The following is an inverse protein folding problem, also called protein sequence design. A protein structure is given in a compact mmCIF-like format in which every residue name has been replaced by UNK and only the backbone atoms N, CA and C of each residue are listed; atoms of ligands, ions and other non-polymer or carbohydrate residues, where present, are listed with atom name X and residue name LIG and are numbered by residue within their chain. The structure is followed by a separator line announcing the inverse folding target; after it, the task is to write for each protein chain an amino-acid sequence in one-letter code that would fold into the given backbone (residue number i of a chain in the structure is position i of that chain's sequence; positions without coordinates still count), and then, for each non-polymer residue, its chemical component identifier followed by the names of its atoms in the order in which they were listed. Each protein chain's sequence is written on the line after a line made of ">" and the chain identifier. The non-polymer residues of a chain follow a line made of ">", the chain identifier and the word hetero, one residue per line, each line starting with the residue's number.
data_IF_975856291991
#
_entry.id   IF_975856291991
#
_cell.length_a   1.000
_cell.length_b   1.000
_cell.length_c   1.000
_cell.angle_alpha   90.00
_cell.angle_beta   90.00
_cell.angle_gamma   90.00
#
_symmetry.space_group_name_H-M   'P 1'
#
loop_
_entity.id
_entity.type
_entity.pdbx_description
1 polymer ?
#
# COMPACT_ATOMS: atom_id res chain seq x y z
N UNK A 1 -0.19 -63.64 -20.08
CA UNK A 1 -1.38 -62.86 -20.67
C UNK A 1 -2.05 -62.17 -19.96
N UNK A 2 -2.60 -62.54 -19.27
CA UNK A 2 -3.45 -61.32 -18.41
C UNK A 2 -2.97 -59.97 -17.88
N UNK A 3 -1.51 -60.11 -17.03
CA UNK A 3 -1.32 -58.97 -16.34
C UNK A 3 -0.60 -58.78 -17.33
N UNK A 4 -0.05 -58.92 -18.73
CA UNK A 4 0.07 -57.99 -19.71
C UNK A 4 -0.74 -57.12 -20.55
N UNK A 5 -2.15 -57.60 -20.31
CA UNK A 5 -3.37 -57.13 -21.32
C UNK A 5 -3.92 -55.98 -20.27
N UNK A 6 -3.78 -55.61 -19.01
CA UNK A 6 -3.96 -55.37 -17.65
C UNK A 6 -3.01 -54.45 -17.92
N UNK A 7 -2.22 -54.11 -17.64
CA UNK A 7 -0.91 -52.92 -18.24
C UNK A 7 -1.16 -52.48 -19.19
N UNK A 8 -1.22 -52.88 -20.22
CA UNK A 8 -1.16 -52.45 -21.56
C UNK A 8 -2.75 -51.40 -21.68
N UNK A 9 -4.07 -52.11 -20.59
CA UNK A 9 -4.91 -50.99 -21.26
C UNK A 9 -5.02 -49.89 -19.67
N UNK A 10 -4.19 -50.35 -18.80
CA UNK A 10 -4.16 -48.95 -17.84
C UNK A 10 -2.79 -47.83 -18.56
N UNK A 11 -2.11 -48.60 -18.96
CA UNK A 11 -1.30 -47.55 -19.82
C UNK A 11 -1.55 -46.51 -21.53
N UNK A 12 -3.35 -47.07 -21.60
CA UNK A 12 -3.91 -46.81 -23.13
C UNK A 12 -4.47 -45.28 -22.52
N UNK A 13 -4.85 -46.02 -21.25
CA UNK A 13 -6.19 -45.11 -20.21
C UNK A 13 -5.57 -44.15 -19.54
N UNK A 14 -4.12 -44.09 -19.02
CA UNK A 14 -3.14 -43.03 -18.80
C UNK A 14 -3.13 -42.20 -19.86
N UNK A 15 -2.43 -42.66 -20.86
CA UNK A 15 -1.86 -42.19 -21.82
C UNK A 15 -3.36 -40.90 -22.38
N UNK A 16 -4.60 -41.53 -22.70
CA UNK A 16 -5.64 -41.07 -22.77
C UNK A 16 -5.79 -40.21 -22.19
N UNK A 17 -5.90 -39.88 -20.53
CA UNK A 17 -6.33 -38.97 -19.87
C UNK A 17 -4.98 -37.73 -19.63
N UNK A 18 -3.78 -38.34 -20.06
CA UNK A 18 -2.86 -37.03 -19.75
C UNK A 18 -3.33 -36.13 -21.09
N UNK A 19 -3.37 -36.75 -22.00
CA UNK A 19 -3.81 -36.33 -23.45
C UNK A 19 -5.07 -35.51 -22.91
N UNK A 20 -5.93 -35.46 -22.56
CA UNK A 20 -7.25 -34.97 -22.75
C UNK A 20 -6.99 -33.51 -21.68
N UNK A 21 -6.21 -33.64 -20.61
CA UNK A 21 -5.41 -32.83 -19.23
C UNK A 21 -4.62 -31.86 -20.06
N UNK A 22 -3.80 -32.45 -20.98
CA UNK A 22 -3.13 -31.00 -21.69
C UNK A 22 -3.88 -30.29 -23.10
N UNK A 23 -4.55 -31.18 -23.50
CA UNK A 23 -5.78 -30.66 -24.17
C UNK A 23 -6.75 -29.28 -23.55
N UNK A 24 -7.20 -29.74 -22.70
CA UNK A 24 -8.07 -29.25 -21.37
C UNK A 24 -7.31 -27.44 -20.77
N UNK A 25 -5.83 -27.83 -20.58
CA UNK A 25 -4.72 -27.03 -20.28
C UNK A 25 -4.72 -26.26 -21.22
N UNK A 26 -4.30 -26.20 -22.11
CA UNK A 26 -3.99 -25.43 -23.31
C UNK A 26 -5.49 -24.16 -23.74
N UNK A 27 -6.13 -25.07 -23.79
CA UNK A 27 -7.55 -24.40 -23.74
C UNK A 27 -7.83 -23.16 -22.93
N UNK A 28 -7.47 -23.43 -21.66
CA UNK A 28 -7.50 -22.27 -20.52
C UNK A 28 -6.57 -21.76 -20.63
N UNK A 29 -5.09 -22.27 -20.46
CA UNK A 29 -4.19 -21.21 -21.12
C UNK A 29 -3.93 -20.18 -21.80
N UNK A 30 -4.92 -20.37 -23.40
CA UNK A 30 -5.29 -19.92 -24.51
C UNK A 30 -5.94 -18.58 -23.48
N UNK A 31 -7.09 -18.61 -22.66
CA UNK A 31 -7.80 -17.49 -22.34
C UNK A 31 -6.69 -16.73 -21.72
N UNK A 32 -6.68 -17.46 -20.59
CA UNK A 32 -5.39 -16.53 -19.93
C UNK A 32 -4.66 -15.75 -20.74
N UNK A 33 -3.86 -16.39 -21.73
CA UNK A 33 -2.61 -15.46 -22.50
C UNK A 33 -3.20 -14.42 -23.42
N UNK A 34 -4.72 -14.71 -23.40
CA UNK A 34 -5.65 -13.42 -24.00
C UNK A 34 -6.31 -12.49 -22.70
N UNK A 35 -5.78 -12.37 -21.97
CA UNK A 35 -6.15 -11.51 -20.80
C UNK A 35 -7.86 -12.05 -20.37
N UNK A 36 -8.80 -13.15 -21.05
CA UNK A 36 -9.80 -13.56 -20.58
C UNK A 36 -9.75 -14.10 -19.33
N UNK A 37 -9.74 -13.50 -18.22
CA UNK A 37 -9.60 -13.99 -17.02
C UNK A 37 -10.40 -14.88 -16.24
N UNK A 38 -11.76 -14.58 -16.82
CA UNK A 38 -12.61 -15.17 -16.38
C UNK A 38 -13.13 -16.56 -16.66
N UNK A 39 -13.39 -16.94 -18.15
CA UNK A 39 -12.83 -17.54 -18.99
C UNK A 39 -11.71 -18.85 -18.44
N UNK A 40 -10.59 -17.88 -18.20
CA UNK A 40 -9.37 -19.14 -17.95
C UNK A 40 -10.05 -19.60 -16.51
N UNK A 41 -10.23 -19.09 -15.49
CA UNK A 41 -11.01 -19.42 -14.45
C UNK A 41 -12.12 -20.48 -14.26
N UNK A 42 -12.65 -20.06 -15.12
CA UNK A 42 -14.12 -20.84 -15.68
C UNK A 42 -13.36 -22.52 -15.65
N UNK A 43 -12.55 -22.54 -16.69
CA UNK A 43 -11.42 -23.35 -17.25
C UNK A 43 -10.93 -24.16 -16.31
N UNK A 44 -9.87 -23.40 -15.65
CA UNK A 44 -9.46 -24.54 -14.68
C UNK A 44 -10.04 -24.85 -13.45
N UNK A 45 -11.25 -24.04 -13.05
CA UNK A 45 -11.93 -24.56 -12.41
C UNK A 45 -11.79 -26.03 -12.73
N UNK A 46 -13.04 -26.32 -13.76
CA UNK A 46 -13.06 -27.78 -14.44
C UNK A 46 -12.22 -28.53 -14.52
N UNK A 47 -10.36 -27.82 -15.32
CA UNK A 47 -9.79 -29.06 -14.98
C UNK A 47 -9.40 -29.66 -13.52
N UNK A 48 -9.53 -28.89 -12.43
CA UNK A 48 -8.72 -29.12 -11.09
C UNK A 48 -10.46 -30.29 -10.51
N UNK A 49 -11.08 -29.79 -11.11
CA UNK A 49 -11.73 -31.24 -11.09
C UNK A 49 -12.32 -31.91 -11.42
N UNK A 50 -11.75 -32.32 -12.73
CA UNK A 50 -11.49 -33.56 -13.78
C UNK A 50 -10.30 -34.23 -13.20
N UNK A 51 -9.38 -33.40 -13.11
CA UNK A 51 -7.81 -33.98 -12.54
C UNK A 51 -7.34 -33.43 -11.32
N UNK A 52 -7.95 -33.81 -10.05
CA UNK A 52 -7.42 -33.65 -8.54
C UNK A 52 -6.58 -33.94 -8.13
N UNK A 53 -6.00 -34.97 -9.26
CA UNK A 53 -4.41 -35.04 -8.88
C UNK A 53 -3.26 -34.35 -9.75
N UNK A 54 -3.98 -33.75 -10.17
CA UNK A 54 -2.64 -32.77 -11.18
C UNK A 54 -2.00 -31.28 -10.84
N UNK A 55 -1.17 -31.29 -9.72
CA UNK A 55 -0.44 -30.42 -8.69
C UNK A 55 -0.87 -29.13 -10.08
N UNK A 56 0.00 -28.86 -10.74
CA UNK A 56 0.38 -27.88 -12.19
C UNK A 56 -1.14 -27.51 -12.36
N UNK A 57 -2.46 -27.59 -12.26
CA UNK A 57 -3.87 -27.22 -12.46
C UNK A 57 -4.29 -26.66 -11.58
N UNK A 58 -3.87 -26.58 -10.32
CA UNK A 58 -3.82 -25.77 -9.33
C UNK A 58 -3.26 -24.60 -9.06
N UNK A 59 -1.84 -24.75 -9.59
CA UNK A 59 -0.72 -23.57 -9.54
C UNK A 59 -1.55 -22.88 -10.79
N UNK A 60 -2.19 -23.04 -11.54
CA UNK A 60 -2.34 -22.55 -12.90
C UNK A 60 -4.18 -21.98 -12.40
N UNK A 61 -4.76 -22.59 -11.83
CA UNK A 61 -5.44 -21.63 -11.13
C UNK A 61 -5.39 -20.76 -10.50
N UNK A 62 -5.08 -20.84 -9.63
CA UNK A 62 -4.07 -19.35 -8.31
C UNK A 62 -3.78 -18.37 -9.53
N UNK A 63 -2.86 -18.68 -10.16
CA UNK A 63 -2.57 -17.98 -11.11
C UNK A 63 -3.51 -16.80 -11.86
N UNK A 64 -4.66 -17.62 -12.42
CA UNK A 64 -5.50 -17.00 -13.21
C UNK A 64 -6.48 -16.01 -12.17
N UNK A 65 -6.33 -16.70 -10.87
CA UNK A 65 -7.22 -15.62 -9.88
C UNK A 65 -6.22 -14.63 -9.52
N UNK A 66 -4.71 -14.94 -8.92
CA UNK A 66 -3.99 -13.49 -8.99
C UNK A 66 -4.14 -12.51 -10.10
N UNK A 67 -4.10 -13.03 -11.30
CA UNK A 67 -4.12 -12.18 -12.64
C UNK A 67 -5.47 -11.41 -12.61
N UNK A 68 -6.12 -11.59 -12.46
CA UNK A 68 -7.90 -11.50 -12.05
C UNK A 68 -8.26 -10.28 -10.71
N UNK A 69 -6.91 -10.29 -9.99
CA UNK A 69 -7.34 -9.30 -8.89
C UNK A 69 -8.04 -10.11 -7.69
N UNK A 70 -8.33 -11.14 -8.25
CA UNK A 70 -8.93 -12.61 -6.61
C UNK A 70 -7.77 -13.12 -5.83
N UNK A 71 -6.96 -12.45 -5.08
CA UNK A 71 -5.31 -12.81 -4.63
C UNK A 71 -5.90 -13.60 -3.11
N UNK A 72 -7.38 -13.49 -2.49
CA UNK A 72 -7.62 -14.19 -1.60
C UNK A 72 -8.15 -16.05 -1.76
N UNK A 73 -8.81 -16.28 -3.39
CA UNK A 73 -8.33 -17.44 -4.06
C UNK A 73 -7.58 -17.46 -4.36
N UNK A 74 -6.85 -16.94 -5.24
CA UNK A 74 -5.41 -17.43 -5.53
C UNK A 74 -4.18 -17.69 -4.32
N UNK A 75 -4.26 -17.34 -3.27
CA UNK A 75 -3.58 -18.09 -1.90
C UNK A 75 -4.12 -18.87 -1.93
N UNK A 76 -6.16 -19.05 -1.43
CA UNK A 76 -6.09 -20.49 -1.00
C UNK A 76 -5.70 -21.58 -1.82
N UNK A 77 -5.92 -21.15 -3.28
CA UNK A 77 -5.89 -22.29 -4.22
C UNK A 77 -3.92 -23.11 -4.45
N UNK A 78 -3.57 -21.73 -3.82
CA UNK A 78 -1.55 -21.92 -4.11
C UNK A 78 -1.86 -22.84 -2.61
N UNK A 79 -2.40 -22.59 -1.59
CA UNK A 79 -2.05 -23.26 -0.25
C UNK A 79 -2.93 -24.91 -0.49
N UNK A 80 -3.75 -24.77 -1.25
CA UNK A 80 -3.98 -26.51 -2.17
C UNK A 80 -3.35 -27.16 -2.94
N UNK A 81 -2.69 -26.50 -3.79
CA UNK A 81 -1.46 -26.85 -4.23
C UNK A 81 -0.48 -27.70 -3.78
N UNK A 82 0.37 -27.25 -2.56
CA UNK A 82 1.25 -27.13 -1.40
C UNK A 82 0.64 -28.16 -0.89
N UNK A 83 -0.58 -28.38 -0.16
CA UNK A 83 -0.62 -29.18 0.55
C UNK A 83 -0.49 -30.33 -0.28
N UNK A 84 -0.67 -30.93 -1.38
CA UNK A 84 -0.48 -31.72 -2.60
C UNK A 84 1.07 -31.97 -2.69
N UNK A 85 1.86 -30.98 -3.31
CA UNK A 85 2.97 -31.01 -3.42
C UNK A 85 3.98 -29.89 -2.69
N UNK A 86 3.97 -30.09 -1.13
CA UNK A 86 5.29 -28.97 -0.93
C UNK A 86 6.26 -28.70 -1.18
N UNK A 87 6.95 -29.22 -2.38
CA UNK A 87 8.10 -28.80 -3.06
C UNK A 87 7.73 -27.87 -4.29
N UNK A 88 6.71 -27.89 -4.85
CA UNK A 88 6.63 -27.07 -5.68
C UNK A 88 6.74 -25.54 -6.06
N UNK A 89 7.73 -25.34 -6.40
CA UNK A 89 8.56 -23.93 -6.34
C UNK A 89 7.63 -22.86 -7.17
N UNK A 90 7.24 -23.54 -8.43
CA UNK A 90 6.04 -22.12 -8.44
C UNK A 90 4.93 -21.94 -8.09
N UNK A 91 3.95 -22.96 -6.87
CA UNK A 91 2.90 -22.48 -6.32
C UNK A 91 3.62 -21.36 -4.83
N UNK A 92 4.95 -22.21 -5.04
CA UNK A 92 5.70 -20.67 -3.51
C UNK A 92 5.22 -19.59 -4.05
N UNK A 93 6.26 -19.56 -4.68
CA UNK A 93 6.53 -18.49 -5.82
C UNK A 93 5.12 -17.56 -5.89
N UNK A 94 4.15 -18.48 -6.41
CA UNK A 94 2.78 -17.90 -7.14
C UNK A 94 1.92 -16.62 -5.86
N UNK A 95 2.16 -17.81 -4.57
CA UNK A 95 1.89 -17.61 -3.18
C UNK A 95 2.36 -16.24 -2.18
N UNK A 96 3.52 -16.12 -2.44
CA UNK A 96 4.29 -15.42 -2.30
C UNK A 96 3.95 -13.58 -3.06
N UNK A 97 3.68 -13.78 -4.10
CA UNK A 97 3.42 -12.68 -5.02
C UNK A 97 1.96 -12.43 -4.52
N UNK A 98 1.13 -13.22 -4.43
CA UNK A 98 -0.37 -13.16 -4.29
C UNK A 98 -0.34 -12.41 -3.13
N UNK A 99 0.19 -13.45 -1.64
CA UNK A 99 0.19 -12.73 -0.66
C UNK A 99 0.76 -11.37 -0.44
N UNK A 100 1.58 -11.07 -0.87
CA UNK A 100 2.55 -9.66 -0.90
C UNK A 100 1.45 -9.02 -1.73
N UNK A 101 0.50 -9.05 -2.51
CA UNK A 101 -0.50 -8.07 -3.38
C UNK A 101 -1.68 -8.10 -2.41
N UNK A 102 -1.75 -8.92 -1.79
CA UNK A 102 -3.45 -9.18 -0.71
C UNK A 102 -2.98 -8.12 0.18
N UNK A 103 -1.65 -7.97 0.72
CA UNK A 103 -1.17 -7.08 1.80
C UNK A 103 -1.11 -5.98 1.36
N UNK A 104 -1.23 -5.10 0.32
CA UNK A 104 -1.35 -3.92 -0.20
C UNK A 104 -2.85 -3.78 0.36
N UNK A 105 -3.42 -4.75 0.27
CA UNK A 105 -5.13 -4.12 0.13
C UNK A 105 -5.69 -3.70 1.52
N UNK A 106 -4.78 -4.47 2.60
CA UNK A 106 -5.03 -4.66 3.77
C UNK A 106 -4.47 -3.58 4.80
N UNK A 107 -4.79 -2.97 5.92
CA UNK A 107 -4.81 -2.05 6.91
C UNK A 107 -3.26 -2.29 6.44
N UNK A 108 -2.38 -1.42 7.33
CA UNK A 108 -0.79 -1.01 7.44
C UNK A 108 -0.34 -2.39 8.29
N UNK A 109 -0.98 -2.91 9.72
CA UNK A 109 -0.42 -3.66 10.77
C UNK A 109 -0.29 -5.26 9.74
N UNK A 110 -1.95 -5.33 9.07
CA UNK A 110 -1.93 -6.44 8.64
C UNK A 110 -1.20 -7.24 7.39
N UNK A 111 -0.91 -5.81 6.43
CA UNK A 111 -0.25 -6.18 5.51
C UNK A 111 1.24 -6.67 5.64
N UNK A 112 1.60 -5.74 7.12
CA UNK A 112 2.97 -5.92 7.45
C UNK A 112 3.57 -7.45 8.25
N UNK A 113 2.20 -7.48 8.76
CA UNK A 113 2.07 -9.03 9.58
C UNK A 113 2.38 -10.26 8.24
N UNK A 114 1.39 -10.14 7.39
CA UNK A 114 1.64 -11.04 6.19
C UNK A 114 2.28 -11.56 5.71
N UNK A 115 3.22 -10.04 5.22
CA UNK A 115 4.75 -10.05 4.30
C UNK A 115 5.31 -10.47 5.19
N UNK A 116 5.22 -10.69 7.06
CA UNK A 116 6.49 -10.83 7.77
C UNK A 116 6.11 -12.70 8.09
N UNK A 117 4.93 -13.30 7.84
CA UNK A 117 5.03 -14.62 7.47
C UNK A 117 5.10 -15.43 6.68
N UNK A 118 4.85 -14.39 5.49
CA UNK A 118 5.56 -15.43 4.12
C UNK A 118 7.10 -15.70 4.31
N UNK A 119 7.36 -14.60 4.80
CA UNK A 119 8.96 -14.21 4.67
C UNK A 119 9.76 -15.75 5.63
N UNK A 120 8.66 -16.05 6.95
CA UNK A 120 9.29 -16.57 7.83
C UNK A 120 8.55 -18.17 7.32
N UNK A 121 7.81 -18.56 6.71
CA UNK A 121 7.31 -19.81 5.87
C UNK A 121 7.95 -20.16 5.01
N UNK A 122 8.63 -18.83 4.20
CA UNK A 122 9.83 -19.63 3.13
C UNK A 122 11.29 -19.11 3.01
N UNK A 123 11.69 -19.24 3.99
CA UNK A 123 13.24 -18.59 4.59
C UNK A 123 14.19 -18.67 3.21
N UNK A 124 15.03 -17.98 2.71
CA UNK A 124 15.86 -18.02 2.17
C UNK A 124 15.01 -18.13 0.58
N UNK A 125 13.96 -18.35 0.06
CA UNK A 125 13.39 -18.17 -0.94
C UNK A 125 13.88 -17.16 -1.95
N UNK A 126 14.13 -17.30 -3.51
CA UNK A 126 14.56 -15.92 -3.93
C UNK A 126 13.32 -14.98 -3.90
N UNK A 127 12.34 -15.54 -4.31
CA UNK A 127 11.09 -14.77 -4.58
C UNK A 127 10.68 -13.66 -3.38
N UNK A 128 11.42 -13.75 -2.22
CA UNK A 128 10.79 -13.03 -1.02
C UNK A 128 11.61 -11.51 -1.27
N UNK A 129 12.49 -11.19 -2.72
CA UNK A 129 12.88 -9.82 -2.73
C UNK A 129 11.44 -8.82 -3.18
N UNK A 130 10.98 -9.57 -3.83
CA UNK A 130 9.34 -8.95 -4.30
C UNK A 130 8.46 -8.51 -2.79
N UNK A 131 9.02 -9.10 -1.43
CA UNK A 131 7.92 -8.31 -0.61
C UNK A 131 8.86 -7.26 -0.05
N UNK A 132 10.09 -7.22 0.00
CA UNK A 132 10.77 -5.71 0.24
C UNK A 132 10.18 -4.90 -0.67
N UNK A 133 10.21 -5.04 -1.65
CA UNK A 133 8.98 -4.30 -2.41
C UNK A 133 7.40 -3.71 -2.11
N UNK A 134 6.82 -4.86 -1.97
CA UNK A 134 5.70 -4.25 -1.10
C UNK A 134 6.01 -3.33 0.20
N UNK A 135 6.81 -4.34 0.92
CA UNK A 135 7.18 -3.69 2.20
C UNK A 135 7.36 -2.01 1.60
N UNK A 136 7.80 -1.79 1.11
CA UNK A 136 8.20 -0.31 0.79
C UNK A 136 7.40 0.32 0.16
N UNK A 137 6.65 -0.23 -0.44
CA UNK A 137 4.98 0.04 -1.13
C UNK A 137 4.37 0.93 0.19
N UNK A 138 4.37 -0.42 1.01
CA UNK A 138 2.98 -0.27 2.18
C UNK A 138 3.44 1.00 3.42
N UNK A 139 5.23 1.04 3.63
CA UNK A 139 5.53 2.04 4.21
C UNK A 139 4.74 3.66 3.55
N UNK A 140 4.89 3.87 1.96
CA UNK A 140 4.88 4.82 1.40
C UNK A 140 3.85 5.50 1.29
N UNK A 141 2.68 4.35 1.05
CA UNK A 141 1.08 4.72 0.45
C UNK A 141 0.25 5.07 2.44
N UNK A 142 1.13 4.68 3.51
CA UNK A 142 0.88 4.81 4.68
C UNK A 142 1.11 6.31 5.23
N UNK A 143 2.75 6.85 4.43
CA UNK A 143 2.96 7.93 5.00
C UNK A 143 4.52 7.46 5.51
N UNK A 144 4.89 6.31 5.86
CA UNK A 144 6.28 5.96 6.24
C UNK A 144 7.37 6.32 5.42
N UNK A 145 7.67 7.48 4.59
CA UNK A 145 8.63 7.45 3.95
C UNK A 145 10.15 6.73 3.92
N UNK A 146 10.46 7.29 4.97
CA UNK A 146 12.02 6.86 5.44
C UNK A 146 11.79 5.04 5.53
N UNK A 147 11.13 4.41 6.07
CA UNK A 147 10.98 2.90 5.71
C UNK A 147 10.72 2.30 4.62
N UNK A 148 10.24 3.51 3.72
CA UNK A 148 9.90 2.77 2.28
C UNK A 148 11.24 2.68 1.84
N UNK A 149 12.01 3.94 1.72
CA UNK A 149 13.33 4.15 0.93
C UNK A 149 14.36 2.90 1.56
N UNK A 150 14.14 2.49 3.06
CA UNK A 150 14.90 1.42 3.08
C UNK A 150 14.52 0.41 3.07
N UNK A 151 13.17 0.03 2.49
CA UNK A 151 12.74 -1.07 2.06
C UNK A 151 13.13 -1.65 0.80
N UNK A 152 13.19 -0.34 -0.12
CA UNK A 152 13.59 -0.10 -1.50
C UNK A 152 15.02 -0.47 -1.83
N UNK A 153 15.82 0.42 -0.67
CA UNK A 153 16.85 0.66 -1.30
C UNK A 153 17.38 -1.00 -0.71
N UNK A 154 16.95 -1.88 -0.20
CA UNK A 154 17.53 -3.61 -0.10
C UNK A 154 17.05 -3.91 -1.31
N UNK A 155 15.61 -3.91 -1.99
CA UNK A 155 15.81 -4.15 -3.19
C UNK A 155 17.06 -3.86 -4.65
N UNK A 156 16.94 -2.31 -4.71
CA UNK A 156 18.05 -1.53 -5.33
C UNK A 156 19.54 -2.58 -4.99
N UNK A 157 19.63 -3.00 -4.17
CA UNK A 157 21.50 -3.63 -3.78
C UNK A 157 20.85 -4.81 -4.08
N UNK A 158 20.27 -5.51 -4.16
CA UNK A 158 19.66 -7.10 -4.68
C UNK A 158 19.84 -6.84 -6.06
N UNK A 159 19.06 -5.92 -6.98
CA UNK A 159 18.90 -6.07 -8.13
C UNK A 159 19.41 -4.52 -9.04
N UNK A 160 20.45 -4.08 -8.98
CA UNK A 160 20.78 -2.60 -9.58
C UNK A 160 20.08 -2.11 -10.81
N UNK A 161 19.62 -3.29 -11.51
CA UNK A 161 18.86 -2.77 -12.71
C UNK A 161 17.69 -2.69 -12.90
N UNK A 162 17.56 -3.16 -11.94
CA UNK A 162 15.51 -3.08 -11.65
C UNK A 162 14.94 -1.29 -11.58
N UNK A 163 13.87 -1.59 -12.22
CA UNK A 163 13.46 -0.01 -11.95
C UNK A 163 13.47 0.52 -10.98
N UNK A 164 13.13 -0.11 -9.17
CA UNK A 164 13.42 0.30 -8.05
C UNK A 164 14.33 0.58 -7.98
N UNK A 165 15.58 -0.12 -8.42
CA UNK A 165 17.28 0.78 -8.41
C UNK A 165 17.22 1.80 -9.05
N UNK A 166 16.62 2.34 -10.20
CA UNK A 166 16.44 3.38 -10.88
C UNK A 166 15.73 4.66 -10.25
N UNK A 167 14.96 4.30 -9.63
CA UNK A 167 13.87 5.26 -9.07
C UNK A 167 14.50 5.05 -7.43
N UNK A 168 15.33 4.89 -6.99
CA UNK A 168 15.85 5.30 -5.85
C UNK A 168 16.99 6.42 -6.04
N UNK A 169 17.96 6.45 -7.10
CA UNK A 169 19.04 6.87 -7.92
C UNK A 169 18.05 8.25 -8.02
N UNK A 170 16.49 8.40 -8.50
CA UNK A 170 16.58 9.75 -8.65
C UNK A 170 15.60 10.43 -7.14
N UNK A 171 15.49 9.61 -6.30
CA UNK A 171 15.54 9.79 -4.79
C UNK A 171 16.67 10.61 -4.41
N UNK A 172 17.75 9.68 -4.76
CA UNK A 172 19.51 10.12 -4.33
C UNK A 172 19.85 11.41 -4.51
N UNK A 173 19.25 11.74 -6.14
CA UNK A 173 19.63 13.10 -7.27
C UNK A 173 18.80 14.27 -6.47
N UNK A 174 17.66 13.78 -6.65
CA UNK A 174 16.77 14.61 -5.77
C UNK A 174 16.96 15.42 -4.08
N UNK A 175 17.25 14.73 -3.29
CA UNK A 175 18.46 15.10 -2.22
C UNK A 175 19.65 15.88 -2.36
N UNK A 176 20.25 15.11 -3.45
CA UNK A 176 21.21 16.24 -4.16
C UNK A 176 21.04 17.41 -4.54
N UNK A 177 19.77 18.10 -5.16
CA UNK A 177 19.31 18.99 -5.88
C UNK A 177 19.96 18.88 -7.28
N UNK A 178 19.90 17.33 -7.78
CA UNK A 178 20.52 17.53 -9.01
C UNK A 178 19.48 17.24 -9.89
N UNK A 179 18.42 18.09 -10.60
CA UNK A 179 17.11 17.75 -10.94
C UNK A 179 17.34 17.38 -12.44
N UNK A 180 18.47 17.43 -12.98
CA UNK A 180 18.52 16.46 -14.18
C UNK A 180 19.11 15.12 -14.38
N UNK A 181 19.68 14.62 -13.21
CA UNK A 181 19.79 13.24 -13.23
C UNK A 181 18.52 12.71 -12.07
N UNK A 182 18.09 13.32 -11.65
CA UNK A 182 16.53 12.57 -11.24
C UNK A 182 15.31 12.45 -12.01
N UNK A 183 15.14 13.44 -13.10
CA UNK A 183 14.31 13.27 -14.44
C UNK A 183 14.77 12.45 -15.25
N UNK A 184 15.90 11.91 -15.38
CA UNK A 184 16.34 10.78 -16.32
C UNK A 184 16.13 10.08 -15.64
N UNK A 185 16.71 9.40 -14.17
CA UNK A 185 16.65 8.58 -13.77
C UNK A 185 15.33 7.89 -13.42
N UNK A 186 14.16 8.94 -13.04
CA UNK A 186 12.77 9.16 -12.93
C UNK A 186 11.94 8.08 -14.26
N UNK A 187 12.55 8.82 -15.11
CA UNK A 187 12.20 8.46 -16.67
C UNK A 187 12.18 7.35 -16.78
N UNK A 188 13.23 6.42 -16.56
CA UNK A 188 14.08 5.42 -16.79
C UNK A 188 13.29 4.36 -15.88
N UNK A 189 12.90 4.51 -14.87
CA UNK A 189 12.38 3.68 -13.71
C UNK A 189 10.93 3.59 -14.22
N UNK A 190 10.24 4.43 -14.83
CA UNK A 190 9.00 4.75 -14.92
C UNK A 190 8.86 3.68 -16.49
N UNK A 191 10.46 3.67 -17.36
CA UNK A 191 9.98 3.18 -18.87
C UNK A 191 9.86 1.38 -18.01
N UNK A 192 10.75 1.37 -16.73
CA UNK A 192 10.77 -0.06 -16.59
C UNK A 192 9.28 -0.54 -15.99
N UNK A 193 8.39 -0.31 -15.25
CA UNK A 193 7.73 0.09 -14.47
C UNK A 193 6.42 1.34 -14.80
N UNK A 194 5.90 1.15 -16.13
CA UNK A 194 5.01 1.91 -16.69
C UNK A 194 3.77 2.23 -15.61
N UNK A 195 3.56 1.10 -14.78
CA UNK A 195 2.11 1.22 -13.96
C UNK A 195 2.44 1.56 -12.21
N UNK A 196 3.62 1.40 -12.33
CA UNK A 196 3.54 1.68 -10.88
C UNK A 196 3.31 3.08 -9.81
N UNK A 197 2.07 2.94 -9.55
CA UNK A 197 1.25 4.38 -9.21
C UNK A 197 2.39 5.17 -7.65
N UNK A 198 2.86 4.54 -6.85
CA UNK A 198 3.95 5.28 -5.90
C UNK A 198 4.76 5.63 -6.79
N UNK A 199 5.55 5.26 -7.26
CA UNK A 199 6.59 6.05 -8.43
C UNK A 199 6.11 7.63 -8.96
N UNK A 200 4.61 7.07 -9.41
CA UNK A 200 3.76 8.62 -9.97
C UNK A 200 3.31 9.42 -9.02
N UNK A 201 2.91 8.74 -8.09
CA UNK A 201 2.52 9.45 -6.51
C UNK A 201 3.53 10.33 -6.29
N UNK A 202 4.92 9.40 -5.66
CA UNK A 202 5.97 10.74 -5.32
C UNK A 202 6.70 11.80 -6.37
N UNK A 203 6.34 11.38 -7.54
CA UNK A 203 6.77 12.79 -8.63
C UNK A 203 5.31 13.89 -9.00
N UNK A 204 4.37 13.44 -8.95
CA UNK A 204 2.90 14.36 -8.25
C UNK A 204 3.40 15.18 -7.10
N UNK A 205 3.62 14.33 -5.71
CA UNK A 205 4.14 15.19 -4.92
C UNK A 205 5.08 16.27 -4.60
N UNK A 206 6.08 15.64 -5.61
CA UNK A 206 7.28 16.57 -6.01
C UNK A 206 6.91 17.88 -6.80
N UNK A 207 5.93 17.59 -7.60
CA UNK A 207 5.76 18.71 -8.65
C UNK A 207 5.05 19.63 -7.90
N UNK A 208 4.25 18.74 -6.98
CA UNK A 208 3.49 19.99 -6.07
C UNK A 208 3.89 21.18 -5.29
N UNK A 209 5.22 20.84 -4.45
CA UNK A 209 6.17 20.92 -3.70
C UNK A 209 7.01 22.05 -4.94
N UNK A 210 7.54 21.79 -5.84
CA UNK A 210 7.65 22.69 -6.91
C UNK A 210 6.80 23.80 -7.38
N UNK A 211 5.30 23.71 -7.15
CA UNK A 211 4.08 24.69 -7.18
C UNK A 211 3.69 24.13 -8.51
N UNK A 212 4.34 23.18 -9.24
CA UNK A 212 3.42 22.54 -10.29
C UNK A 212 2.47 21.57 -10.50
N UNK A 213 0.82 22.15 -10.07
CA UNK A 213 0.29 21.80 -9.60
C UNK A 213 -0.79 20.79 -11.11
N UNK A 214 -0.93 21.31 -11.82
CA UNK A 214 -1.31 20.66 -13.41
C UNK A 214 -0.69 19.60 -13.88
N UNK A 215 0.73 20.16 -13.71
CA UNK A 215 1.85 18.41 -14.20
C UNK A 215 1.75 17.46 -13.30
N UNK A 216 1.20 17.85 -11.93
CA UNK A 216 1.44 17.05 -11.10
C UNK A 216 -0.65 16.24 -11.09
N UNK A 217 -1.05 16.49 -11.84
CA UNK A 217 -2.21 15.83 -11.82
C UNK A 217 -2.41 15.48 -12.75
N UNK A 218 -1.34 14.97 -13.91
CA UNK A 218 -1.46 14.06 -15.06
C UNK A 218 -0.62 13.05 -14.68
N UNK A 219 0.08 12.64 -13.43
CA UNK A 219 0.55 11.90 -12.77
C UNK A 219 -0.20 10.87 -12.36
N UNK A 220 -1.63 11.13 -11.61
CA UNK A 220 -2.89 10.87 -10.91
C UNK A 220 -3.59 10.12 -11.42
N UNK A 221 -4.04 11.27 -12.66
CA UNK A 221 -5.61 11.02 -13.62
C UNK A 221 -6.14 9.55 -13.59
N UNK A 222 -5.56 9.09 -14.01
CA UNK A 222 -5.92 6.84 -14.27
C UNK A 222 -5.86 6.75 -12.84
N UNK A 223 -5.52 7.05 -11.96
CA UNK A 223 -5.19 6.62 -10.41
C UNK A 223 -6.55 6.91 -10.09
N UNK A 224 -6.54 8.24 -9.94
CA UNK A 224 -8.08 8.85 -9.36
C UNK A 224 -9.14 8.45 -9.61
N UNK A 225 -9.07 8.53 -11.12
CA UNK A 225 -10.43 7.69 -11.64
C UNK A 225 -10.55 7.01 -11.47
N UNK A 226 -10.02 5.62 -10.94
CA UNK A 226 -10.94 4.61 -10.30
C UNK A 226 -11.64 4.20 -9.92
N UNK A 227 -12.94 3.16 -9.94
CA UNK A 227 -14.05 3.53 -9.02
C UNK A 227 -13.96 2.90 -8.19
N UNK A 228 -12.91 1.82 -7.69
CA UNK A 228 -12.28 1.66 -5.92
C UNK A 228 -10.99 1.96 -6.08
N UNK A 229 -10.18 2.21 -4.98
CA UNK A 229 -9.09 2.48 -4.55
C UNK A 229 -8.40 1.49 -3.24
N UNK A 230 -7.60 0.93 -3.59
CA UNK A 230 -7.05 0.11 -2.09
C UNK A 230 -7.12 1.05 -0.99
N UNK A 231 -6.90 0.58 -0.25
CA UNK A 231 -6.84 1.57 1.53
C UNK A 231 -5.60 2.40 1.40
N UNK A 232 -4.55 2.04 1.20
CA UNK A 232 -3.21 2.76 0.97
C UNK A 232 -3.22 3.30 -0.67
N UNK A 233 -3.72 3.16 -1.17
CA UNK A 233 -3.83 4.29 -2.97
C UNK A 233 -5.09 5.45 -2.28
N UNK A 234 -6.17 5.40 -1.75
CA UNK A 234 -7.22 5.99 -1.69
C UNK A 234 -6.24 7.02 -0.62
N UNK A 235 -5.54 6.97 1.06
CA UNK A 235 -4.70 7.28 1.07
C UNK A 235 -3.87 8.24 0.80
N UNK A 236 -3.03 8.03 -0.43
CA UNK A 236 -1.91 8.68 -0.81
C UNK A 236 -2.90 9.58 -1.58
N UNK A 237 -3.63 9.10 -2.34
CA UNK A 237 -4.86 10.12 -3.61
C UNK A 237 -5.06 11.44 -2.65
N UNK A 238 -5.97 11.14 -1.31
CA UNK A 238 -6.42 12.19 -0.79
C UNK A 238 -5.87 12.95 0.23
N UNK A 239 -4.63 12.31 0.22
CA UNK A 239 -3.40 13.78 0.79
C UNK A 239 -2.86 14.86 -0.76
N UNK A 240 -2.52 13.53 -1.38
CA UNK A 240 -2.71 14.62 -2.91
C UNK A 240 -3.57 15.47 -3.22
N UNK A 241 -4.75 15.70 -3.30
CA UNK A 241 -5.69 15.68 -3.53
C UNK A 241 -6.07 17.31 -2.50
N UNK A 242 -5.52 16.92 -1.10
CA UNK A 242 -5.68 17.88 -0.28
C UNK A 242 -4.61 19.10 -0.50
N UNK A 243 -3.46 18.69 -0.96
CA UNK A 243 -2.33 19.62 -1.36
C UNK A 243 -3.13 20.70 -2.53
N UNK A 244 -3.54 20.22 -2.68
CA UNK A 244 -4.46 20.99 -4.50
C UNK A 244 -5.08 21.80 -3.69
N UNK A 245 -6.00 21.60 -2.51
CA UNK A 245 -6.87 22.51 -1.80
C UNK A 245 -8.44 21.65 -2.50
N UNK A 246 -8.16 20.51 -2.98
CA UNK A 246 -9.65 20.05 -3.38
C UNK A 246 -10.26 18.98 -2.13
N UNK A 247 -9.99 19.02 -0.59
CA UNK A 247 -10.30 18.35 0.35
C UNK A 247 -11.72 17.72 0.54
N UNK A 248 -12.46 18.27 -0.18
CA UNK A 248 -14.04 18.20 -0.07
C UNK A 248 -14.54 17.00 -1.21
N UNK A 249 -13.37 16.99 -2.49
CA UNK A 249 -13.49 16.15 -3.38
C UNK A 249 -12.72 14.54 -3.02
N UNK A 250 -11.79 14.56 -2.10
CA UNK A 250 -10.84 13.60 -1.98
C UNK A 250 -11.48 13.35 -0.88
N UNK A 251 -12.64 13.70 0.39
CA UNK A 251 -13.01 13.26 1.41
C UNK A 251 -14.37 12.32 0.97
N UNK A 252 -14.86 12.39 -0.33
CA UNK A 252 -15.87 11.89 -0.73
C UNK A 252 -15.56 10.97 -1.69
N UNK A 253 -14.53 10.81 -2.00
CA UNK A 253 -13.57 9.59 -2.49
C UNK A 253 -13.07 8.25 -1.51
N UNK A 254 -12.55 9.28 -0.89
CA UNK A 254 -12.15 8.33 1.09
C UNK A 254 -13.10 7.56 1.49
N UNK A 255 -14.74 8.47 1.32
CA UNK A 255 -16.17 7.33 2.28
C UNK A 255 -16.07 6.20 1.24
N UNK A 256 -16.18 6.45 -0.24
CA UNK A 256 -16.27 4.76 -0.53
C UNK A 256 -14.79 3.56 -0.70
N UNK A 257 -13.72 3.68 0.13
CA UNK A 257 -12.51 3.03 0.39
C UNK A 257 -13.32 2.10 1.32
N UNK A 258 -12.43 0.90 1.32
CA UNK A 258 -12.86 -0.22 2.61
C UNK A 258 -12.32 0.53 3.93
N UNK A 259 -13.21 0.65 5.22
CA UNK A 259 -12.70 1.09 6.14
C UNK A 259 -11.90 0.52 7.36
N UNK A 260 -10.49 0.51 6.58
CA UNK A 260 -9.34 0.14 7.20
C UNK A 260 -9.26 1.81 8.80
N UNK A 261 -8.68 1.10 9.42
CA UNK A 261 -8.02 2.34 10.49
C UNK A 261 -7.75 3.22 10.21
N UNK A 262 -6.89 3.13 9.11
CA UNK A 262 -6.01 4.33 8.80
C UNK A 262 -6.37 5.63 7.75
N UNK A 263 -7.83 4.66 6.95
CA UNK A 263 -8.77 5.26 6.39
C UNK A 263 -9.61 6.23 6.95
N UNK A 264 -10.10 5.84 8.36
CA UNK A 264 -11.01 6.42 9.29
C UNK A 264 -10.07 7.70 9.77
N UNK A 265 -8.65 7.41 9.84
CA UNK A 265 -7.93 8.34 10.34
C UNK A 265 -7.92 9.69 9.49
N UNK A 266 -7.25 9.40 8.07
CA UNK A 266 -7.47 10.08 7.37
C UNK A 266 -8.88 11.23 7.09
N UNK A 267 -9.99 10.20 6.91
CA UNK A 267 -11.56 11.09 7.38
C UNK A 267 -11.51 11.84 8.52
N UNK A 268 -11.10 11.41 9.59
CA UNK A 268 -10.95 12.12 10.54
C UNK A 268 -10.45 13.30 10.84
N UNK A 269 -9.09 13.47 9.94
CA UNK A 269 -8.50 14.45 9.74
C UNK A 269 -8.97 15.60 8.89
N UNK A 270 -9.87 14.98 7.58
CA UNK A 270 -10.55 15.62 6.72
C UNK A 270 -11.39 16.63 7.18
N UNK A 271 -12.37 16.35 7.97
CA UNK A 271 -13.20 16.76 8.32
C UNK A 271 -13.07 18.21 9.60
N UNK A 272 -12.05 17.82 10.30
CA UNK A 272 -11.42 19.40 10.75
C UNK A 272 -11.02 20.29 9.45
N UNK A 273 -10.77 20.33 8.61
CA UNK A 273 -10.62 21.16 7.74
C UNK A 273 -11.73 21.31 6.97
N UNK A 274 -12.90 20.45 6.62
CA UNK A 274 -14.14 21.14 6.37
C UNK A 274 -14.94 21.31 7.55
N UNK A 275 -14.40 22.02 8.73
CA UNK A 275 -15.55 22.88 9.90
C UNK A 275 -15.71 21.89 10.81
N UNK A 276 -15.91 20.82 11.26
CA UNK A 276 -16.13 19.71 12.28
C UNK A 276 -15.11 20.33 13.39
N UNK A 277 -16.16 20.33 14.85
CA UNK A 277 -15.98 20.84 15.48
C UNK A 277 -14.63 20.08 16.53
N UNK A 278 -13.79 20.59 16.94
CA UNK A 278 -12.63 19.90 17.58
C UNK A 278 -12.98 18.86 18.36
N UNK A 279 -14.09 18.42 19.49
CA UNK A 279 -14.10 17.24 19.75
C UNK A 279 -14.75 16.21 18.93
N UNK A 280 -15.65 16.38 17.60
CA UNK A 280 -15.68 15.69 17.16
C UNK A 280 -14.42 14.65 16.40
N UNK A 281 -13.45 15.67 15.86
CA UNK A 281 -12.62 15.50 15.24
C UNK A 281 -11.75 14.27 16.13
N UNK A 282 -11.53 14.85 17.35
CA UNK A 282 -10.93 14.08 18.42
C UNK A 282 -11.53 12.37 19.17
N UNK A 283 -12.69 12.33 18.97
CA UNK A 283 -13.40 11.02 18.94
C UNK A 283 -13.11 10.12 17.70
N UNK A 284 -13.35 11.15 16.66
CA UNK A 284 -13.15 9.60 15.56
C UNK A 284 -11.69 9.60 15.35
N UNK A 285 -10.66 10.25 15.09
CA UNK A 285 -9.06 10.06 15.35
C UNK A 285 -9.15 8.70 16.53
N UNK A 286 -9.44 9.16 17.76
CA UNK A 286 -9.46 7.76 19.10
C UNK A 286 -10.05 6.60 18.38
N UNK A 287 -11.06 6.87 17.61
CA UNK A 287 -12.19 5.61 17.32
C UNK A 287 -11.18 4.87 16.55
N UNK A 288 -10.43 5.53 15.17
CA UNK A 288 -9.56 5.20 14.53
C UNK A 288 -8.37 4.48 14.94
N UNK A 289 -7.47 5.24 16.12
CA UNK A 289 -6.37 4.51 16.80
C UNK A 289 -6.63 3.45 17.68
N UNK A 290 -8.49 3.04 18.26
CA UNK A 290 -8.88 2.25 19.09
C UNK A 290 -8.70 1.25 18.13
N UNK A 291 -9.23 1.68 16.69
CA UNK A 291 -9.54 -0.01 15.64
C UNK A 291 -8.30 -0.50 15.09
N UNK A 292 -7.22 0.20 15.61
CA UNK A 292 -5.64 -0.14 15.38
C UNK A 292 -4.76 0.65 14.29
N UNK A 293 -5.53 1.99 14.28
CA UNK A 293 -5.06 2.86 13.40
C UNK A 293 -3.17 3.07 13.86
N UNK A 294 -2.34 2.93 12.94
CA UNK A 294 -1.31 3.33 12.66
C UNK A 294 -0.68 4.67 12.47
N UNK A 295 0.33 5.16 12.89
CA UNK A 295 1.05 6.71 12.67
C UNK A 295 0.60 7.84 13.64
N UNK A 296 1.65 8.76 13.59
CA UNK A 296 1.67 9.66 14.51
C UNK A 296 0.59 10.58 14.60
N UNK A 297 -0.70 11.21 14.65
CA UNK A 297 -1.36 12.04 15.02
C UNK A 297 -1.22 13.11 15.42
N UNK A 298 -1.20 14.53 15.54
CA UNK A 298 -0.95 15.75 16.37
C UNK A 298 -2.13 15.99 15.74
N UNK A 299 -3.14 16.07 16.69
CA UNK A 299 -4.28 17.46 16.70
C UNK A 299 -3.71 18.36 17.64
N UNK A 300 -3.47 19.83 16.68
CA UNK A 300 -3.79 21.21 17.31
C UNK A 300 -5.29 21.78 17.68
N UNK A 301 -5.54 21.72 18.39
CA UNK A 301 -6.79 22.34 18.84
C UNK A 301 -6.78 23.55 19.92
N UNK A 302 -6.63 24.58 19.39
CA UNK A 302 -7.11 25.51 19.69
C UNK A 302 -7.43 27.24 19.25
N UNK A 303 -8.68 27.79 19.49
CA UNK A 303 -8.22 29.30 19.04
C UNK A 303 -8.72 29.53 16.96
N UNK A 304 -10.16 29.69 16.83
CA UNK A 304 -10.28 30.66 15.66
C UNK A 304 -9.80 31.91 15.33
N UNK A 305 -9.28 31.69 14.06
CA UNK A 305 -8.86 33.17 13.35
C UNK A 305 -6.89 32.75 13.52
N UNK A 306 -6.00 32.09 14.40
CA UNK A 306 -5.02 31.64 13.88
C UNK A 306 -4.16 31.02 12.75
N UNK A 307 -3.09 31.47 12.51
CA UNK A 307 -2.69 30.52 11.37
C UNK A 307 -1.67 29.67 12.02
N UNK A 308 -1.69 28.41 11.34
CA UNK A 308 -0.67 27.15 12.03
C UNK A 308 0.35 26.90 10.90
N UNK A 309 1.78 27.23 11.35
CA UNK A 309 3.31 26.41 10.64
C UNK A 309 3.53 25.54 11.47
N UNK A 310 4.01 24.34 10.34
CA UNK A 310 4.54 23.18 10.75
C UNK A 310 6.18 23.47 10.34
N UNK A 311 7.71 23.69 11.03
CA UNK A 311 8.36 23.40 10.50
C UNK A 311 8.79 24.19 9.14
N UNK A 312 7.84 25.97 9.54
CA UNK A 312 8.12 26.60 8.06
C UNK A 312 6.47 26.80 7.16
N UNK A 313 6.19 25.57 7.25
CA UNK A 313 4.95 25.80 6.30
C UNK A 313 3.56 26.07 7.00
N UNK A 314 3.03 26.34 6.29
CA UNK A 314 1.53 27.15 6.87
C UNK A 314 0.83 25.48 6.20
N UNK A 315 -0.23 25.60 7.53
CA UNK A 315 -1.39 24.56 7.66
C UNK A 315 -2.33 24.99 7.55
N UNK A 316 -2.92 25.94 7.60
CA UNK A 316 -4.40 26.54 7.69
C UNK A 316 -4.68 27.26 9.20
N UNK A 317 -5.82 26.58 9.79
CA UNK A 317 -6.37 27.15 11.05
C UNK A 317 -6.65 26.45 11.78
N UNK A 318 -6.81 26.11 13.05
CA UNK A 318 -7.55 25.06 14.08
C UNK A 318 -8.95 25.19 13.76
N UNK A 319 -9.22 23.61 14.17
CA UNK A 319 -8.74 22.47 14.29
C UNK A 319 -7.33 21.66 13.18
N UNK A 320 -6.34 21.29 13.24
CA UNK A 320 -5.75 20.70 12.30
C UNK A 320 -5.24 19.39 12.81
N UNK A 321 -5.57 18.22 12.11
CA UNK A 321 -4.70 17.64 11.97
C UNK A 321 -3.63 16.39 10.91
N UNK A 322 -2.89 16.17 11.49
CA UNK A 322 -1.09 16.31 11.34
C UNK A 322 -0.69 14.62 11.19
N UNK A 323 -0.05 14.37 10.32
CA UNK A 323 0.85 13.02 9.93
C UNK A 323 2.69 13.41 10.41
N UNK A 324 3.17 13.88 11.34
CA UNK A 324 4.72 14.44 11.19
C UNK A 324 5.43 13.48 11.02
N UNK A 325 6.40 13.46 10.56
CA UNK A 325 7.22 12.34 10.75
C UNK A 325 7.75 12.11 12.20
N UNK A 326 8.26 10.76 12.48
CA UNK A 326 8.60 10.60 14.41
C UNK A 326 9.90 11.41 14.25
N UNK A 327 10.03 12.29 15.55
CA UNK A 327 10.90 13.23 15.81
C UNK A 327 10.81 14.59 16.71
N UNK A 328 11.18 15.14 16.67
CA UNK A 328 10.99 16.72 16.89
C UNK A 328 10.77 17.68 15.91
N UNK A 329 9.55 18.43 15.92
CA UNK A 329 8.94 19.67 15.33
C UNK A 329 8.85 20.56 15.79
N UNK A 330 8.28 21.33 15.08
CA UNK A 330 8.22 23.06 15.67
C UNK A 330 6.89 23.50 14.99
N UNK A 331 5.75 23.94 16.24
CA UNK A 331 4.95 24.32 15.73
C UNK A 331 4.98 26.22 16.03
N UNK A 332 4.55 26.57 14.93
CA UNK A 332 4.33 27.86 15.16
C UNK A 332 3.00 28.78 14.83
N UNK A 333 2.12 29.18 15.90
CA UNK A 333 0.96 29.73 15.97
C UNK A 333 0.83 31.12 15.26
N UNK A 334 0.06 31.89 14.48
CA UNK A 334 0.39 33.49 13.90
C UNK A 334 -1.11 33.88 14.52
N UNK A 335 -1.65 34.69 15.64
CA UNK A 335 -3.04 35.06 15.75
C UNK A 335 -2.84 36.77 14.54
N UNK A 336 -3.48 37.52 14.43
CA UNK A 336 -3.95 38.28 14.08
C UNK A 336 -4.81 39.36 15.02
N UNK A 337 -4.69 40.67 15.65
CA UNK A 337 -2.71 41.09 15.39
C UNK A 337 -1.84 40.95 16.43
N UNK A 338 -2.27 39.74 16.91
CA UNK A 338 -1.18 39.44 18.47
C UNK A 338 -0.22 38.12 18.20
N UNK A 339 0.51 38.04 19.18
CA UNK A 339 1.89 37.30 19.38
C UNK A 339 1.84 35.90 18.63
N UNK A 340 2.83 35.34 17.94
CA UNK A 340 3.44 34.55 18.04
C UNK A 340 3.90 33.31 18.59
N UNK A 341 2.76 32.21 18.69
CA UNK A 341 3.34 31.00 19.80
C UNK A 341 4.48 30.12 19.10
N UNK A 342 5.54 29.95 19.67
CA UNK A 342 6.23 29.03 18.98
C UNK A 342 6.54 27.56 19.99
N UNK A 343 6.00 26.68 19.93
CA UNK A 343 6.38 25.40 20.60
C UNK A 343 7.14 24.50 19.60
N UNK A 344 8.24 23.98 20.38
CA UNK A 344 8.84 22.21 19.79
C UNK A 344 8.06 21.09 20.38
N UNK A 345 7.47 20.23 20.11
CA UNK A 345 6.85 19.03 20.47
C UNK A 345 7.66 17.74 19.48
N UNK A 346 7.84 16.58 20.54
CA UNK A 346 8.05 15.40 19.71
C UNK A 346 7.31 14.38 19.46
N UNK A 347 7.30 14.15 18.04
CA UNK A 347 6.02 13.57 17.30
C UNK A 347 6.42 12.09 17.69
N UNK A 348 5.36 11.61 18.62
CA UNK A 348 5.96 9.96 18.48
C UNK A 348 5.78 9.28 17.73
N UNK A 349 6.51 8.30 17.58
CA UNK A 349 6.45 7.00 16.14
C UNK A 349 5.15 6.80 15.85
N UNK A 350 3.76 6.40 16.91
CA UNK A 350 3.02 5.88 16.60
C UNK A 350 2.00 6.61 18.09
N UNK A 351 0.38 6.52 17.57
CA UNK A 351 -0.57 7.27 18.59
C UNK A 351 -0.60 8.92 18.23
N UNK A 352 -1.67 9.26 19.51
CA UNK A 352 -1.76 10.65 19.55
C UNK A 352 -1.07 11.76 20.12
N UNK A 353 -1.08 12.81 19.70
CA UNK A 353 -0.78 13.43 20.51
C UNK A 353 -1.68 15.08 20.79
N UNK A 354 -2.34 15.22 21.05
CA UNK A 354 -3.09 16.48 21.72
C UNK A 354 -2.35 17.67 22.20
N UNK A 355 -1.71 18.97 20.88
CA UNK A 355 -1.44 20.05 21.23
C UNK A 355 -2.24 21.17 21.22
N UNK A 356 -2.36 21.65 22.81
CA UNK A 356 -3.34 21.98 22.45
C UNK A 356 -2.82 24.08 22.77
N UNK A 357 -3.26 24.88 21.96
CA UNK A 357 -2.77 26.50 21.34
C UNK A 357 -3.61 26.81 22.22
N UNK A 358 -2.85 27.29 23.98
CA UNK A 358 -3.77 28.09 24.66
C UNK A 358 -3.85 29.22 24.32
N UNK A 359 -4.78 30.02 25.32
CA UNK A 359 -5.05 31.41 25.38
C UNK A 359 -3.43 32.26 26.07
N UNK A 360 -3.01 33.02 25.24
CA UNK A 360 -2.06 34.08 25.85
C UNK A 360 -0.44 33.15 26.82
N UNK A 361 -1.13 32.18 26.87
CA UNK A 361 -0.15 31.46 28.46
C UNK A 361 0.43 30.20 28.10
N UNK A 362 0.49 29.79 27.27
CA UNK A 362 1.76 28.53 26.89
C UNK A 362 0.63 27.04 26.17
N UNK A 363 1.40 26.77 25.51
CA UNK A 363 1.05 25.69 24.56
C UNK A 363 1.01 24.24 25.39
N UNK A 364 0.39 23.04 26.16
CA UNK A 364 0.22 22.11 26.99
C UNK A 364 0.29 20.91 25.45
N UNK A 365 0.88 20.10 25.82
CA UNK A 365 1.01 18.76 24.98
C UNK A 365 0.80 17.13 26.09
N UNK A 366 -0.67 16.61 25.46
CA UNK A 366 -0.98 15.94 26.83
C UNK A 366 -0.75 14.42 25.67
N UNK A 367 0.60 14.12 25.15
CA UNK A 367 -0.01 12.48 25.31
C UNK A 367 -1.68 11.65 25.37
N UNK A 368 -1.92 11.38 24.42
CA UNK A 368 -2.94 10.31 24.90
C UNK A 368 -2.62 9.15 24.44
N UNK A 369 -2.44 7.82 24.83
CA UNK A 369 -1.64 7.09 24.87
C UNK A 369 -2.72 6.12 24.24
N UNK A 370 -1.98 5.72 23.17
CA UNK A 370 -2.93 4.21 22.48
C UNK A 370 -2.73 2.98 23.25
N UNK A 371 -3.50 1.92 23.29
CA UNK A 371 -3.64 0.76 23.94
C UNK A 371 -2.13 -0.26 23.83
N UNK A 372 -1.19 0.31 22.57
CA UNK A 372 0.03 -0.35 22.61
C UNK A 372 1.30 -0.11 23.34
N UNK A 373 1.03 0.29 24.36
CA UNK A 373 1.98 0.62 25.43
C UNK A 373 2.09 -0.73 26.08
N UNK A 374 1.40 -1.91 25.94
CA UNK A 374 0.98 -3.18 26.61
C UNK A 374 1.37 -4.25 25.36
N UNK A 375 2.20 -4.95 25.08
CA UNK A 375 2.92 -6.30 24.39
C UNK A 375 4.49 -6.21 24.28
N UNK A 376 4.81 -7.11 25.34
CA UNK A 376 6.76 -7.12 25.88
C UNK A 376 7.56 -7.23 24.65
#
# INVERSE_FOLDING_TARGET
>A
PWVICISLVLTLVQNGWAQSYAEDKARADKALGSGDYATAISSFQKLVADYPDQVEGFNALGFAYYLNGQFDDAIATFETALSKDPSDDSAKRNLILAGGRRALESSYRSGLERIQELKQRFPGHPQLAVLDFYTGKLHYLYGFAGPAFDAWQKVARARPDSGTALFMKAVEARANRDAAAQNRYYQEALSKMPQEEVFRLWGARGLIEAGNAEEAAVLTTGISERPTLTPGVAIAIARFERMRGRTLQAFEQLKKTESVPEVMLERALMTSQLGASPDSVKRDVQQALDAGGEGAVILLSDEPGARVYVDGTLLGSPPLGLFPSPGQHEVRVVYDPSPVLVSRFLAPSSGMLVVQTGTRTGVESKAVPSRSEFLP
#
